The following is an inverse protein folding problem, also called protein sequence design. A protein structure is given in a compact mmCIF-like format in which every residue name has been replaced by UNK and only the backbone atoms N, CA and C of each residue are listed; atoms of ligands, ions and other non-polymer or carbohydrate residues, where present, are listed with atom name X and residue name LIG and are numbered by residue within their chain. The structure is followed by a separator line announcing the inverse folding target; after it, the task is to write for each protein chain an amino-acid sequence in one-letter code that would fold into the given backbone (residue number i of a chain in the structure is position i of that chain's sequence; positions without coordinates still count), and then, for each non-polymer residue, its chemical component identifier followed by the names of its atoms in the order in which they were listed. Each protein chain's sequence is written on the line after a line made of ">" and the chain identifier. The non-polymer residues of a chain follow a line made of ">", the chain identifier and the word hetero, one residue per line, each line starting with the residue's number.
data_IF_461129757327
#
_entry.id   IF_461129757327
#
_cell.length_a   1.000
_cell.length_b   1.000
_cell.length_c   1.000
_cell.angle_alpha   90.00
_cell.angle_beta   90.00
_cell.angle_gamma   90.00
#
_symmetry.space_group_name_H-M   'P 1'
#
loop_
_entity.id
_entity.type
_entity.pdbx_description
1 polymer ?
#
# COMPACT_ATOMS: atom_id res chain seq x y z
N UNK A 1 11.63 33.03 -46.41
CA UNK A 1 11.98 33.26 -45.67
C UNK A 1 10.99 34.70 -45.27
N UNK A 2 11.28 34.38 -43.40
CA UNK A 2 12.63 34.18 -42.84
C UNK A 2 11.83 33.55 -41.16
N UNK A 3 12.55 32.57 -40.57
CA UNK A 3 12.39 32.16 -39.32
C UNK A 3 12.99 32.59 -38.66
N UNK A 4 12.90 32.92 -37.38
CA UNK A 4 13.76 32.83 -35.75
C UNK A 4 13.06 33.65 -35.00
N UNK A 5 12.52 33.27 -33.49
CA UNK A 5 13.16 33.07 -32.33
C UNK A 5 12.21 32.13 -31.57
N UNK A 6 12.61 30.67 -31.16
CA UNK A 6 13.23 30.45 -30.07
C UNK A 6 12.73 31.04 -28.90
N UNK A 7 11.89 30.18 -27.96
CA UNK A 7 12.54 30.30 -26.76
C UNK A 7 11.98 28.73 -25.91
N UNK A 8 12.45 28.08 -25.34
CA UNK A 8 11.91 26.72 -24.82
C UNK A 8 10.93 27.01 -23.68
N UNK A 9 10.13 25.76 -23.13
CA UNK A 9 10.11 25.22 -21.77
C UNK A 9 8.26 25.56 -21.84
N UNK A 10 8.08 24.35 -22.20
CA UNK A 10 6.73 23.30 -21.02
C UNK A 10 6.43 22.49 -21.77
N UNK A 11 7.62 21.34 -21.66
CA UNK A 11 7.92 19.89 -21.22
C UNK A 11 7.48 19.38 -20.22
N UNK A 12 6.24 18.75 -20.01
CA UNK A 12 5.78 17.78 -18.91
C UNK A 12 5.34 18.40 -18.05
N UNK A 13 4.38 19.09 -17.88
CA UNK A 13 3.44 19.17 -16.91
C UNK A 13 2.28 17.79 -17.02
N UNK A 14 3.28 16.73 -16.76
CA UNK A 14 2.35 15.50 -16.25
C UNK A 14 0.93 15.80 -15.58
N UNK A 15 -0.07 15.59 -16.34
CA UNK A 15 -1.74 15.94 -15.81
C UNK A 15 -1.68 14.97 -14.11
N UNK A 16 -2.72 15.42 -13.60
CA UNK A 16 -2.65 14.63 -12.41
C UNK A 16 -3.65 12.99 -12.76
N UNK A 17 -4.00 12.81 -13.67
CA UNK A 17 -4.84 11.75 -14.44
C UNK A 17 -3.69 10.96 -15.36
N UNK A 18 -2.96 11.53 -15.36
CA UNK A 18 -1.59 10.72 -16.61
C UNK A 18 -1.32 9.21 -16.42
N UNK A 19 -1.43 8.27 -16.68
CA UNK A 19 -0.78 7.23 -15.76
C UNK A 19 0.94 7.07 -15.61
N UNK A 20 0.45 6.90 -14.36
CA UNK A 20 2.34 6.70 -14.29
C UNK A 20 2.59 5.09 -13.87
N UNK A 21 3.86 4.27 -14.33
CA UNK A 21 4.09 3.41 -13.85
C UNK A 21 5.45 3.17 -12.46
N UNK A 22 5.11 1.81 -11.77
CA UNK A 22 6.13 1.95 -10.79
C UNK A 22 6.02 0.00 -11.12
N UNK A 23 7.41 0.08 -10.52
CA UNK A 23 8.27 -1.38 -10.64
C UNK A 23 8.31 -1.59 -8.79
N UNK A 24 7.57 -2.10 -8.44
CA UNK A 24 8.12 -2.55 -6.86
C UNK A 24 8.37 -3.71 -6.49
N UNK A 25 9.29 -4.08 -6.22
CA UNK A 25 9.88 -5.21 -5.69
C UNK A 25 9.74 -6.83 -7.10
N UNK A 26 9.90 -6.05 -8.23
CA UNK A 26 9.62 -6.64 -9.62
C UNK A 26 8.23 -6.46 -10.61
N UNK A 27 7.29 -6.12 -9.20
CA UNK A 27 5.84 -6.02 -9.56
C UNK A 27 5.62 -4.86 -10.20
N UNK A 28 5.21 -4.81 -11.82
CA UNK A 28 4.53 -3.46 -12.29
C UNK A 28 3.43 -3.31 -12.02
N UNK A 29 3.20 -2.59 -11.34
CA UNK A 29 2.20 -1.11 -10.76
C UNK A 29 2.04 -0.20 -12.52
N UNK A 30 0.75 0.17 -12.85
CA UNK A 30 -0.16 1.45 -12.80
C UNK A 30 -1.23 2.01 -12.75
N UNK A 31 -0.84 3.20 -12.39
CA UNK A 31 -1.96 4.16 -11.88
C UNK A 31 -1.84 5.37 -11.72
N UNK A 32 -2.37 6.54 -11.10
CA UNK A 32 -2.44 7.74 -11.64
C UNK A 32 -1.58 8.78 -10.38
N UNK A 33 -1.01 9.97 -10.81
CA UNK A 33 -0.78 10.88 -10.02
C UNK A 33 -1.28 11.15 -8.58
N UNK A 34 -2.78 11.25 -9.48
CA UNK A 34 -3.75 11.62 -8.19
C UNK A 34 -3.89 10.29 -7.50
N UNK A 35 -3.62 9.50 -7.15
CA UNK A 35 -3.71 8.27 -7.11
C UNK A 35 -2.84 8.24 -5.67
N UNK A 36 -1.42 8.64 -5.98
CA UNK A 36 -0.11 8.52 -5.39
C UNK A 36 -0.36 9.57 -4.74
N UNK A 37 -0.82 10.92 -4.89
CA UNK A 37 -0.55 11.85 -4.32
C UNK A 37 -1.82 12.22 -3.20
N UNK A 38 -2.66 11.09 -3.38
CA UNK A 38 -3.93 11.57 -2.49
C UNK A 38 -3.54 12.10 -0.81
N UNK A 39 -3.05 10.58 -0.25
CA UNK A 39 -2.12 11.12 0.76
C UNK A 39 -0.31 11.94 0.98
N UNK A 40 -0.77 13.25 0.58
CA UNK A 40 0.78 14.21 0.24
C UNK A 40 1.91 14.34 1.56
N UNK A 41 1.02 13.69 2.48
CA UNK A 41 1.82 13.50 3.88
C UNK A 41 2.67 12.34 3.62
N UNK A 42 2.06 11.34 2.76
CA UNK A 42 3.19 9.75 3.15
C UNK A 42 4.21 9.84 2.09
N UNK A 43 5.07 8.95 2.13
CA UNK A 43 6.68 8.65 1.38
C UNK A 43 5.82 9.12 -0.46
N UNK A 44 5.19 8.31 -0.82
CA UNK A 44 4.64 8.21 -2.06
C UNK A 44 4.02 9.43 -2.46
N UNK A 45 3.32 10.32 -1.57
CA UNK A 45 2.97 11.74 -1.77
C UNK A 45 4.23 12.96 -2.14
N UNK A 46 5.41 12.39 -1.20
CA UNK A 46 6.57 13.12 -1.08
C UNK A 46 7.50 12.85 -2.57
N UNK A 47 7.20 11.57 -2.51
CA UNK A 47 8.24 10.89 -4.17
C UNK A 47 7.76 11.41 -5.34
N UNK A 48 6.36 11.66 -6.04
CA UNK A 48 5.60 12.33 -6.64
C UNK A 48 5.09 14.09 -6.51
N UNK A 49 5.53 14.11 -5.77
CA UNK A 49 5.53 16.19 -5.70
C UNK A 49 7.00 16.29 -5.98
N UNK A 50 8.10 15.81 -5.83
CA UNK A 50 9.34 15.96 -6.63
C UNK A 50 9.99 16.15 -4.70
N UNK A 51 9.22 16.17 -3.83
CA UNK A 51 10.38 16.17 -2.32
C UNK A 51 11.00 15.37 -1.96
N UNK A 52 11.39 13.98 -2.94
CA UNK A 52 12.00 13.21 -2.42
C UNK A 52 12.38 12.12 -3.72
N UNK A 53 13.66 12.00 -4.25
CA UNK A 53 14.47 11.75 -5.00
C UNK A 53 14.34 10.21 -5.52
N UNK A 54 13.57 10.14 -6.89
CA UNK A 54 13.00 8.77 -7.19
C UNK A 54 13.85 7.89 -8.18
N UNK A 55 14.13 6.64 -7.78
CA UNK A 55 15.29 5.84 -8.66
C UNK A 55 13.81 5.43 -9.65
N UNK A 56 14.53 5.16 -10.65
CA UNK A 56 13.83 4.19 -11.99
C UNK A 56 14.64 3.46 -12.25
N UNK A 57 13.53 2.14 -12.81
CA UNK A 57 14.29 0.95 -13.62
C UNK A 57 15.16 1.64 -15.45
N UNK A 58 15.38 0.30 -16.03
CA UNK A 58 15.94 0.40 -17.44
C UNK A 58 14.88 0.53 -17.87
N UNK A 59 13.29 0.53 -17.68
CA UNK A 59 12.34 0.58 -18.89
C UNK A 59 11.42 2.44 -18.32
N UNK A 60 12.36 3.00 -17.54
CA UNK A 60 11.48 4.42 -16.76
C UNK A 60 10.51 4.24 -15.77
N UNK A 61 10.19 3.40 -15.35
CA UNK A 61 9.22 3.18 -14.34
C UNK A 61 10.01 3.51 -12.78
N UNK A 62 9.19 4.00 -12.04
CA UNK A 62 9.54 4.47 -10.76
C UNK A 62 10.13 3.27 -9.74
N UNK A 63 11.00 2.94 -9.80
CA UNK A 63 11.63 1.51 -9.00
C UNK A 63 11.70 1.74 -7.15
N UNK A 64 10.57 0.81 -6.41
CA UNK A 64 10.46 0.76 -4.96
C UNK A 64 11.19 -0.57 -4.70
N UNK A 65 12.01 -0.31 -4.02
CA UNK A 65 12.58 -1.79 -3.44
C UNK A 65 11.50 -2.33 -2.20
N UNK A 66 10.31 -2.57 -2.32
CA UNK A 66 9.60 -3.05 -1.58
C UNK A 66 8.71 -4.44 -1.62
N UNK A 67 8.25 -5.20 -0.88
CA UNK A 67 7.36 -6.37 -1.83
C UNK A 67 6.16 -5.61 -2.36
N UNK A 68 5.93 -6.66 -4.09
CA UNK A 68 4.90 -5.90 -5.10
C UNK A 68 3.71 -6.21 -4.41
N UNK A 69 3.94 -7.82 -3.95
CA UNK A 69 2.30 -8.26 -3.78
C UNK A 69 1.24 -7.41 -2.60
N UNK A 70 1.90 -7.00 -1.58
CA UNK A 70 1.62 -6.17 -0.39
C UNK A 70 1.13 -5.25 -1.11
N UNK A 71 1.88 -4.00 -1.78
CA UNK A 71 1.30 -2.89 -2.49
C UNK A 71 0.10 -3.20 -3.16
N UNK A 72 -0.25 -4.21 -3.63
CA UNK A 72 -1.47 -4.22 -3.92
C UNK A 72 -2.54 -3.28 -3.13
N UNK A 73 -2.65 -3.74 -1.74
CA UNK A 73 -3.32 -3.45 -0.98
C UNK A 73 -3.17 -2.10 -0.78
N UNK A 74 -1.83 -1.58 -0.64
CA UNK A 74 -1.67 0.02 -0.11
C UNK A 74 -2.24 0.52 -1.66
N UNK A 75 -2.32 0.34 -2.40
CA UNK A 75 -2.81 1.03 -3.86
C UNK A 75 -4.21 0.59 -3.56
N UNK A 76 -4.42 -0.15 -3.52
CA UNK A 76 -5.99 -0.15 -3.32
C UNK A 76 -6.71 0.83 -2.33
N UNK A 77 -5.90 0.84 -1.40
CA UNK A 77 -6.29 1.78 -0.28
C UNK A 77 -6.13 2.96 -0.78
N UNK A 78 -5.47 3.55 -1.61
CA UNK A 78 -5.05 4.88 -2.11
C UNK A 78 -5.95 4.83 -3.08
N UNK A 79 -6.79 4.13 -3.76
CA UNK A 79 -8.01 4.45 -4.74
C UNK A 79 -9.22 4.84 -3.94
N UNK A 80 -9.43 3.72 -3.02
CA UNK A 80 -10.75 3.43 -2.61
C UNK A 80 -11.29 4.40 -1.32
N UNK A 81 -9.95 4.57 -0.56
CA UNK A 81 -9.65 5.28 0.70
C UNK A 81 -10.20 3.82 1.92
N UNK A 82 -10.58 3.00 1.55
CA UNK A 82 -10.93 1.59 2.60
C UNK A 82 -9.73 0.54 2.45
N UNK A 83 -10.27 0.09 3.99
CA UNK A 83 -9.41 -1.12 3.61
C UNK A 83 -9.93 -2.55 3.38
N UNK A 84 -9.55 -2.88 1.66
CA UNK A 84 -10.61 -3.58 1.87
C UNK A 84 -9.46 -5.06 1.33
N UNK A 85 -9.84 -6.12 2.53
CA UNK A 85 -9.06 -7.16 2.10
C UNK A 85 -10.12 -8.70 2.46
N UNK A 86 -9.42 -9.56 1.70
CA UNK A 86 -9.85 -10.79 1.39
C UNK A 86 -10.20 -11.62 2.92
N UNK A 87 -11.19 -12.61 2.54
CA UNK A 87 -11.72 -12.96 3.68
C UNK A 87 -10.35 -14.26 3.89
N UNK A 88 -9.33 -14.24 5.40
CA UNK A 88 -8.70 -14.88 5.82
C UNK A 88 -7.30 -14.46 5.81
N UNK A 89 -7.38 -13.62 5.17
CA UNK A 89 -5.72 -12.38 5.02
C UNK A 89 -5.21 -12.49 5.87
N UNK A 90 -3.69 -13.36 5.67
CA UNK A 90 -3.02 -13.84 7.08
C UNK A 90 -2.00 -12.32 7.24
N UNK A 91 -1.50 -11.71 6.12
CA UNK A 91 -0.55 -11.15 6.23
C UNK A 91 -0.86 -9.99 6.99
N UNK A 92 -1.64 -9.44 7.51
CA UNK A 92 -1.86 -8.18 8.12
C UNK A 92 -0.86 -7.43 8.52
N UNK A 93 -0.02 -8.28 9.45
CA UNK A 93 1.18 -7.79 10.07
C UNK A 93 2.64 -7.16 9.12
N UNK A 94 2.09 -7.90 8.02
CA UNK A 94 3.54 -7.63 6.87
C UNK A 94 2.61 -6.46 5.95
N UNK A 95 1.68 -6.09 5.99
CA UNK A 95 0.41 -4.85 5.10
C UNK A 95 1.18 -3.93 6.62
N UNK A 96 0.73 -4.16 7.77
CA UNK A 96 1.19 -2.63 8.51
C UNK A 96 2.78 -2.57 8.42
N UNK A 97 3.34 -3.01 8.09
CA UNK A 97 4.93 -2.58 7.68
C UNK A 97 5.54 -2.47 6.41
N UNK A 98 4.73 -2.30 5.83
CA UNK A 98 4.65 -1.99 4.19
C UNK A 98 3.84 -0.36 4.58
N UNK A 99 2.86 -0.30 5.01
CA UNK A 99 1.46 0.75 5.27
C UNK A 99 3.05 1.77 6.19
N UNK A 100 3.79 1.43 7.22
CA UNK A 100 4.28 2.32 7.78
C UNK A 100 5.84 2.83 7.54
N UNK A 101 6.24 1.63 5.95
CA UNK A 101 7.09 2.48 5.23
C UNK A 101 7.20 3.51 4.26
N UNK A 102 5.43 3.09 3.86
CA UNK A 102 5.29 4.32 2.99
C UNK A 102 4.56 5.59 3.80
N UNK A 103 4.57 5.50 5.07
CA UNK A 103 3.95 6.51 6.14
C UNK A 103 2.21 7.14 5.28
N UNK A 104 1.45 5.53 5.28
CA UNK A 104 0.49 6.18 5.21
C UNK A 104 -0.40 6.31 6.39
N UNK A 105 -0.49 7.22 7.09
CA UNK A 105 -0.71 7.19 8.51
C UNK A 105 -2.49 6.70 8.56
N UNK A 106 -3.30 7.16 7.86
CA UNK A 106 -4.90 7.09 7.67
C UNK A 106 -4.91 5.38 7.85
N UNK A 107 -4.25 4.60 6.44
CA UNK A 107 -4.08 3.51 6.23
C UNK A 107 -3.58 2.56 8.08
N UNK A 108 -2.79 2.99 8.69
CA UNK A 108 -1.94 1.84 9.72
C UNK A 108 -3.28 2.66 10.91
N UNK A 109 -3.84 3.30 10.77
CA UNK A 109 -4.98 3.37 11.82
C UNK A 109 -6.41 2.48 11.24
N UNK A 110 -6.59 2.25 10.12
CA UNK A 110 -7.38 1.46 9.73
C UNK A 110 -7.50 0.02 10.10
N UNK A 111 -5.83 -0.74 9.54
CA UNK A 111 -4.91 -1.73 9.53
C UNK A 111 -4.82 -1.98 11.61
N UNK A 112 -4.97 -0.94 12.70
CA UNK A 112 -5.12 -0.81 14.24
C UNK A 112 -6.71 -1.63 14.15
N UNK A 113 -7.26 -0.55 13.57
CA UNK A 113 -8.61 -0.96 14.16
C UNK A 113 -9.26 -2.17 13.57
N UNK A 114 -8.85 -3.00 12.40
CA UNK A 114 -9.16 -4.35 11.56
C UNK A 114 -8.48 -4.92 12.58
N UNK A 115 -7.70 -4.91 13.63
CA UNK A 115 -6.82 -6.13 14.66
C UNK A 115 -7.31 -6.12 15.82
N UNK A 116 -7.93 -4.96 16.07
CA UNK A 116 -8.64 -4.84 17.02
C UNK A 116 -9.88 -5.56 17.37
N UNK A 117 -10.68 -5.54 15.67
CA UNK A 117 -11.63 -6.16 15.53
C UNK A 117 -11.92 -7.89 15.42
N UNK A 118 -10.97 -8.15 15.10
CA UNK A 118 -10.37 -9.82 15.11
C UNK A 118 -10.50 -10.37 16.30
N UNK A 119 -11.06 -11.49 15.93
CA UNK A 119 -11.78 -11.86 17.77
C UNK A 119 -10.26 -12.79 17.78
N UNK A 120 -10.37 -12.65 19.42
CA UNK A 120 -8.73 -12.23 20.57
C UNK A 120 -7.60 -14.03 19.81
N UNK A 121 -8.86 -15.30 19.32
CA UNK A 121 -7.87 -16.21 18.72
C UNK A 121 -7.07 -15.99 17.58
N UNK A 122 -6.88 -14.28 16.68
CA UNK A 122 -6.35 -14.90 15.72
C UNK A 122 -4.73 -13.58 16.11
N UNK A 123 -4.76 -12.82 17.08
CA UNK A 123 -4.23 -11.72 17.40
C UNK A 123 -2.29 -12.20 18.31
N UNK A 124 -2.04 -13.22 17.35
CA UNK A 124 -0.66 -13.06 17.35
C UNK A 124 0.09 -13.39 18.46
N UNK A 125 -0.68 -15.25 19.47
CA UNK A 125 0.48 -15.61 20.74
C UNK A 125 0.85 -16.99 19.65
N UNK A 126 1.82 -17.40 20.45
CA UNK A 126 3.21 -18.68 19.80
C UNK A 126 1.62 -19.65 19.47
N UNK A 127 1.86 -20.50 18.72
CA UNK A 127 1.16 -21.56 18.11
C UNK A 127 0.65 -23.06 18.61
N UNK A 128 0.89 -22.75 20.58
CA UNK A 128 0.59 -24.16 21.21
C UNK A 128 -1.13 -23.90 22.04
N UNK A 129 -1.22 -22.93 21.98
CA UNK A 129 -2.91 -23.04 22.80
C UNK A 129 -4.21 -22.14 21.57
N UNK A 130 -4.53 -23.10 20.78
CA UNK A 130 -5.69 -22.56 20.62
C UNK A 130 -6.76 -23.58 21.34
N UNK A 131 -7.73 -22.54 22.30
CA UNK A 131 -8.86 -23.09 22.86
C UNK A 131 -10.15 -22.68 21.95
N UNK A 132 -10.13 -24.26 20.98
CA UNK A 132 -11.52 -24.46 20.59
C UNK A 132 -12.91 -24.15 21.46
N UNK A 133 -13.44 -22.65 21.34
CA UNK A 133 -14.79 -22.96 22.19
C UNK A 133 -15.65 -22.96 20.54
N UNK A 134 -16.12 -24.10 21.01
CA UNK A 134 -17.14 -25.00 20.26
C UNK A 134 -18.79 -24.43 21.18
N UNK A 135 -19.64 -23.48 20.36
CA UNK A 135 -20.74 -23.05 20.27
C UNK A 135 -21.53 -24.27 19.98
N UNK A 136 -21.47 -25.33 21.10
CA UNK A 136 -22.14 -26.53 21.59
C UNK A 136 -22.05 -27.66 22.10
N UNK A 137 -22.26 -27.39 23.86
CA UNK A 137 -22.95 -28.70 24.31
C UNK A 137 -21.88 -29.50 24.49
N UNK A 138 -21.40 -29.40 26.15
CA UNK A 138 -20.96 -30.71 27.02
C UNK A 138 -19.72 -30.36 26.68
N UNK A 139 -19.22 -30.45 28.03
CA UNK A 139 -17.70 -30.83 28.57
C UNK A 139 -17.60 -32.12 28.86
N UNK A 140 -16.71 -32.43 28.58
CA UNK A 140 -16.08 -33.68 29.08
C UNK A 140 -14.61 -33.81 29.21
N UNK A 141 -14.10 -33.65 30.87
CA UNK A 141 -12.77 -33.91 30.89
C UNK A 141 -12.16 -35.42 30.69
N UNK A 142 -11.12 -35.27 29.74
CA UNK A 142 -10.47 -36.68 30.07
C UNK A 142 -9.13 -36.71 30.69
N UNK A 143 -9.40 -37.48 31.78
CA UNK A 143 -8.27 -37.94 32.68
C UNK A 143 -7.01 -39.01 31.78
#
# INVERSE_FOLDING_TARGET
>A
MLNLTSSDDNSNRSSVQDPVSLNVGGEIYTTTLDTLTRCRDSMLGAMFTGQIPVRRDNKGNVFIDRDGKVFRYILNYLRSSSLDLPEGFSEVALLRKEADFFQIRPLLEEIRHYEGSLPLSLRGGPLGAMIMVNVDSKVRVLS
#
